data_IF_981266575857
#
_entry.id   IF_981266575857
#
_cell.length_a   1.000
_cell.length_b   1.000
_cell.length_c   1.000
_cell.angle_alpha   90.00
_cell.angle_beta   90.00
_cell.angle_gamma   90.00
#
_symmetry.space_group_name_H-M   'P 1'
#
loop_
_entity.id
_entity.type
_entity.pdbx_description
1 polymer ?
#
# COMPACT_ATOMS: atom_id res chain seq x y z
N UNK A 1 2.66 -25.40 -7.68
CA UNK A 1 2.90 -25.62 -9.11
C UNK A 1 3.32 -24.16 -9.68
N UNK A 2 4.51 -24.26 -10.55
CA UNK A 2 5.03 -22.81 -10.92
C UNK A 2 4.98 -23.06 -12.48
N UNK A 3 4.31 -22.23 -13.46
CA UNK A 3 4.46 -22.24 -14.70
C UNK A 3 4.96 -20.56 -15.20
N UNK A 4 5.64 -21.09 -15.96
CA UNK A 4 6.35 -20.08 -16.77
C UNK A 4 5.81 -19.60 -18.26
N UNK A 5 5.62 -19.01 -18.67
CA UNK A 5 4.87 -18.27 -19.38
C UNK A 5 6.11 -17.55 -20.64
N UNK A 6 6.03 -17.80 -21.78
CA UNK A 6 7.34 -16.94 -22.35
C UNK A 6 6.52 -15.48 -22.89
N UNK A 7 7.62 -14.28 -23.16
CA UNK A 7 7.81 -13.32 -23.45
C UNK A 7 6.43 -12.77 -22.55
N UNK A 8 6.61 -13.11 -21.00
CA UNK A 8 6.56 -12.37 -19.84
C UNK A 8 6.59 -11.14 -19.79
N UNK A 9 5.95 -10.12 -19.43
CA UNK A 9 6.93 -8.59 -18.80
C UNK A 9 7.64 -8.45 -17.56
N UNK A 10 8.73 -8.62 -17.79
CA UNK A 10 9.32 -7.37 -16.76
C UNK A 10 9.77 -6.91 -15.75
N UNK A 11 8.68 -6.89 -14.37
CA UNK A 11 8.85 -6.03 -13.57
C UNK A 11 10.40 -5.11 -13.59
N UNK A 12 9.84 -3.98 -13.57
CA UNK A 12 10.40 -2.91 -13.15
C UNK A 12 11.45 -2.08 -14.72
N UNK A 13 11.16 -3.12 -15.54
CA UNK A 13 11.92 -3.14 -17.10
C UNK A 13 10.61 -2.65 -18.36
N UNK A 14 9.56 -2.98 -18.03
CA UNK A 14 8.86 -3.03 -18.95
C UNK A 14 7.98 -1.69 -18.34
N UNK A 15 7.18 -1.47 -19.02
CA UNK A 15 5.65 -0.38 -18.39
C UNK A 15 4.81 -0.85 -17.00
N UNK A 16 4.73 -0.60 -16.53
CA UNK A 16 3.28 -1.10 -15.85
C UNK A 16 2.14 -1.55 -16.31
N UNK A 17 1.39 -0.68 -16.87
CA UNK A 17 0.27 -1.19 -17.72
C UNK A 17 0.09 -2.63 -18.53
N UNK A 18 1.49 -2.94 -19.16
CA UNK A 18 1.74 -3.88 -19.72
C UNK A 18 2.15 -5.30 -18.89
N UNK A 19 2.52 -5.02 -17.38
CA UNK A 19 2.52 -5.81 -16.42
C UNK A 19 0.88 -6.08 -15.75
N UNK A 20 0.28 -5.19 -15.57
CA UNK A 20 -1.25 -5.02 -15.55
C UNK A 20 -2.04 -5.73 -16.30
N UNK A 21 -1.86 -5.83 -17.47
CA UNK A 21 -2.53 -6.13 -18.45
C UNK A 21 -1.99 -7.69 -18.74
N UNK A 22 -1.11 -8.03 -18.23
CA UNK A 22 -0.68 -9.06 -18.65
C UNK A 22 -1.48 -10.24 -17.11
N UNK A 23 -1.41 -10.12 -16.02
CA UNK A 23 -1.65 -10.66 -15.08
C UNK A 23 -3.19 -10.34 -14.53
N UNK A 24 -3.79 -9.42 -15.43
CA UNK A 24 -5.41 -9.83 -15.71
C UNK A 24 -5.78 -10.75 -16.81
N UNK A 25 -4.88 -11.02 -17.70
CA UNK A 25 -5.79 -12.25 -18.78
C UNK A 25 -5.34 -13.38 -18.29
N UNK A 26 -4.57 -13.56 -16.91
CA UNK A 26 -4.07 -14.85 -16.69
C UNK A 26 -5.19 -15.19 -15.36
N UNK A 27 -4.94 -14.04 -14.69
CA UNK A 27 -5.14 -14.27 -13.16
C UNK A 27 -6.89 -13.58 -12.78
N UNK A 28 -7.81 -14.64 -12.49
CA UNK A 28 -8.95 -13.96 -12.44
C UNK A 28 -9.53 -14.31 -11.16
N UNK A 29 -10.09 -13.89 -10.25
CA UNK A 29 -10.90 -14.38 -9.28
C UNK A 29 -12.76 -14.75 -9.61
N UNK A 30 -13.09 -14.60 -10.90
CA UNK A 30 -14.09 -14.65 -11.42
C UNK A 30 -14.80 -16.19 -11.87
N UNK A 31 -15.48 -16.43 -11.51
CA UNK A 31 -16.10 -18.07 -11.93
C UNK A 31 -16.32 -18.31 -13.33
N UNK A 32 -16.12 -19.26 -14.04
CA UNK A 32 -16.22 -19.14 -15.80
C UNK A 32 -17.61 -19.26 -15.92
N UNK A 33 -17.90 -19.05 -16.95
CA UNK A 33 -19.89 -18.73 -17.11
C UNK A 33 -20.23 -20.52 -17.80
N UNK A 34 -20.93 -20.64 -16.99
CA UNK A 34 -21.04 -22.83 -17.37
C UNK A 34 -21.70 -22.73 -18.54
N UNK A 35 -22.07 -21.73 -19.72
CA UNK A 35 -22.89 -21.93 -20.70
C UNK A 35 -21.51 -21.42 -21.90
N UNK A 36 -20.46 -20.85 -21.96
CA UNK A 36 -19.25 -20.07 -22.41
C UNK A 36 -18.99 -21.11 -22.47
N UNK A 37 -17.66 -22.07 -21.19
CA UNK A 37 -17.13 -22.61 -20.83
C UNK A 37 -17.34 -22.91 -20.00
N UNK A 38 -17.93 -24.44 -19.87
CA UNK A 38 -18.08 -25.59 -19.16
C UNK A 38 -17.36 -26.50 -18.59
N UNK A 39 -15.80 -26.87 -19.16
CA UNK A 39 -15.34 -27.21 -18.34
C UNK A 39 -14.31 -26.53 -17.95
N UNK A 40 -13.78 -25.26 -17.91
CA UNK A 40 -13.32 -24.28 -16.84
C UNK A 40 -13.92 -23.91 -16.31
N UNK A 41 -15.26 -23.48 -15.99
CA UNK A 41 -16.32 -23.69 -15.25
C UNK A 41 -16.16 -25.08 -14.08
N UNK A 42 -16.37 -26.34 -14.31
CA UNK A 42 -16.12 -27.33 -13.98
C UNK A 42 -15.09 -27.63 -12.91
N UNK A 43 -14.30 -27.32 -13.64
CA UNK A 43 -12.34 -27.40 -12.94
C UNK A 43 -12.47 -26.56 -11.81
N UNK A 44 -12.98 -24.84 -11.85
CA UNK A 44 -12.68 -24.15 -11.32
C UNK A 44 -13.70 -24.37 -9.94
N UNK A 45 -14.80 -25.45 -10.47
CA UNK A 45 -15.78 -25.16 -9.13
C UNK A 45 -15.62 -26.64 -8.14
N UNK A 46 -14.53 -27.23 -8.89
CA UNK A 46 -14.52 -28.47 -7.85
C UNK A 46 -13.32 -28.54 -7.18
N UNK A 47 -11.96 -27.38 -7.98
CA UNK A 47 -10.94 -27.31 -7.55
C UNK A 47 -10.65 -25.70 -6.91
N UNK A 48 -11.46 -24.41 -6.88
CA UNK A 48 -10.98 -23.67 -6.42
C UNK A 48 -12.38 -23.51 -5.39
N UNK A 49 -12.93 -23.89 -4.88
CA UNK A 49 -14.36 -23.81 -3.84
C UNK A 49 -14.14 -24.71 -3.38
N UNK A 50 -14.64 -24.01 -1.78
CA UNK A 50 -14.73 -24.69 -0.77
C UNK A 50 -15.68 -25.84 -0.87
N UNK A 51 -15.62 -27.46 -0.86
CA UNK A 51 -16.15 -28.22 -1.01
C UNK A 51 -17.10 -28.10 0.49
N UNK A 52 -18.74 -28.43 0.07
CA UNK A 52 -19.46 -28.65 0.50
C UNK A 52 -18.90 -29.71 1.88
N UNK A 53 -18.06 -30.50 2.04
CA UNK A 53 -17.55 -31.87 2.20
C UNK A 53 -16.12 -31.83 2.73
N UNK A 54 -15.76 -30.33 2.95
CA UNK A 54 -14.73 -30.58 3.19
C UNK A 54 -14.30 -30.40 4.47
N UNK A 55 -12.81 -30.90 5.59
CA UNK A 55 -12.71 -30.99 6.31
C UNK A 55 -13.26 -29.98 7.66
N UNK A 56 -13.61 -30.98 8.94
CA UNK A 56 -14.37 -30.40 9.70
C UNK A 56 -14.03 -29.35 10.82
N UNK A 57 -12.30 -29.30 10.15
CA UNK A 57 -11.51 -28.19 11.16
C UNK A 57 -12.07 -26.89 10.27
N UNK A 58 -12.40 -26.91 8.80
CA UNK A 58 -12.92 -25.68 8.40
C UNK A 58 -13.83 -24.60 8.62
N UNK A 59 -14.94 -25.51 8.61
CA UNK A 59 -16.26 -24.90 9.56
C UNK A 59 -16.18 -24.83 10.56
N UNK A 60 -14.64 -25.38 11.47
CA UNK A 60 -14.96 -24.92 13.08
C UNK A 60 -15.13 -23.70 13.59
N UNK A 61 -16.39 -23.96 14.27
CA UNK A 61 -16.99 -22.52 15.08
C UNK A 61 -17.70 -21.58 14.53
N UNK A 62 -18.58 -22.73 13.83
CA UNK A 62 -19.95 -22.05 12.98
C UNK A 62 -19.94 -20.89 12.30
N UNK A 63 -18.66 -21.02 11.30
CA UNK A 63 -18.20 -20.15 10.23
C UNK A 63 -18.72 -20.58 8.82
N UNK A 64 -18.81 -20.12 7.88
CA UNK A 64 -18.43 -20.81 6.35
C UNK A 64 -17.26 -21.30 6.07
N UNK A 65 -16.17 -20.90 6.73
CA UNK A 65 -14.61 -20.80 6.52
C UNK A 65 -14.13 -19.93 7.83
N UNK A 66 -13.30 -20.89 8.54
CA UNK A 66 -12.40 -20.54 9.16
C UNK A 66 -11.46 -19.79 9.29
N UNK A 67 -10.79 -19.91 7.87
CA UNK A 67 -10.22 -18.94 7.48
C UNK A 67 -10.37 -17.31 7.03
N UNK A 68 -11.53 -17.45 6.66
CA UNK A 68 -12.08 -16.26 6.30
C UNK A 68 -12.40 -16.22 4.51
N UNK A 69 -12.69 -16.93 4.34
CA UNK A 69 -12.84 -17.23 2.31
C UNK A 69 -14.80 -17.27 2.52
N UNK A 70 -15.13 -16.81 1.13
CA UNK A 70 -13.80 -16.13 -0.09
C UNK A 70 -13.53 -14.48 0.75
N UNK A 71 -11.81 -14.65 0.51
CA UNK A 71 -11.43 -12.84 0.29
C UNK A 71 -11.96 -12.17 -0.21
N UNK A 72 -12.29 -10.78 0.10
CA UNK A 72 -12.84 -9.81 -1.21
C UNK A 72 -11.69 -9.81 -2.08
N UNK A 73 -12.19 -10.20 -3.01
CA UNK A 73 -11.25 -9.71 -4.63
C UNK A 73 -10.66 -7.69 -4.38
N UNK A 74 -9.37 -8.00 -5.01
CA UNK A 74 -9.24 -6.45 -5.24
C UNK A 74 -9.88 -5.98 -6.23
N UNK A 75 -10.61 -4.63 -6.40
CA UNK A 75 -10.74 -4.19 -7.78
C UNK A 75 -9.27 -4.02 -8.94
N UNK A 76 -8.79 -3.70 -8.73
CA UNK A 76 -8.06 -3.44 -9.60
C UNK A 76 -6.34 -4.45 -8.95
N UNK A 77 -5.32 -4.81 -10.16
CA UNK A 77 -4.11 -4.90 -9.87
C UNK A 77 -3.12 -3.81 -9.55
N UNK A 78 -2.39 -3.94 -8.46
CA UNK A 78 -1.56 -3.00 -7.64
C UNK A 78 0.02 -3.57 -7.62
N UNK A 79 0.58 -2.63 -8.20
CA UNK A 79 1.93 -3.21 -8.16
C UNK A 79 2.60 -2.26 -7.20
N UNK A 80 3.56 -3.07 -6.20
CA UNK A 80 4.29 -2.55 -4.52
C UNK A 80 5.67 -2.80 -5.49
N UNK A 81 6.73 -1.54 -4.85
CA UNK A 81 7.55 -1.38 -5.23
C UNK A 81 8.71 -1.15 -3.99
N UNK A 82 9.62 -2.09 -3.76
CA UNK A 82 10.25 -1.51 -2.61
C UNK A 82 10.95 -0.43 -2.09
N UNK A 83 10.47 0.36 -1.53
CA UNK A 83 10.96 1.57 -1.26
C UNK A 83 12.29 1.36 -0.51
N UNK A 84 13.40 2.07 -0.73
CA UNK A 84 14.71 2.32 -0.11
C UNK A 84 13.97 2.49 1.55
N UNK A 85 14.94 1.53 1.91
CA UNK A 85 15.12 1.58 3.74
C UNK A 85 16.07 2.75 4.17
N UNK A 86 15.30 4.13 4.65
CA UNK A 86 16.22 5.11 4.99
C UNK A 86 17.76 5.10 5.65
N UNK A 87 17.17 3.95 6.66
CA UNK A 87 18.19 3.19 7.74
C UNK A 87 19.19 2.38 6.64
N UNK A 88 19.39 2.11 5.74
CA UNK A 88 20.36 1.38 5.05
C UNK A 88 21.55 2.12 5.09
N UNK A 89 22.14 2.23 5.84
CA UNK A 89 23.53 3.23 5.24
C UNK A 89 24.55 2.57 4.56
N UNK A 90 24.94 3.30 3.29
CA UNK A 90 25.59 2.31 2.62
C UNK A 90 27.39 2.54 3.67
N UNK A 91 27.30 1.10 4.21
CA UNK A 91 29.11 1.29 4.53
C UNK A 91 30.02 1.24 3.67
N UNK A 92 30.33 2.30 3.18
CA UNK A 92 31.63 2.85 2.28
C UNK A 92 32.50 2.00 3.61
N UNK A 93 32.70 1.85 3.07
CA UNK A 93 34.93 1.04 3.68
C UNK A 93 35.30 2.58 2.73
N UNK A 94 35.95 3.16 3.73
CA UNK A 94 36.61 4.43 3.70
C UNK A 94 37.84 3.91 3.83
N UNK A 95 38.73 3.12 2.93
CA UNK A 95 40.46 3.18 2.83
C UNK A 95 40.69 4.37 1.90
N UNK A 96 41.04 5.50 2.59
CA UNK A 96 41.97 5.93 2.14
C UNK A 96 42.60 7.36 3.39
N UNK A 97 44.01 6.92 3.26
CA UNK A 97 45.38 7.24 4.00
C UNK A 97 45.35 8.52 3.18
N UNK A 98 45.22 9.79 4.32
CA UNK A 98 46.33 10.95 4.26
C UNK A 98 45.71 12.15 4.23
N UNK A 99 46.28 12.93 5.26
CA UNK A 99 45.74 14.70 5.24
C UNK A 99 44.69 15.16 6.47
N UNK A 100 45.27 15.79 7.14
CA UNK A 100 44.80 16.81 8.62
C UNK A 100 44.61 18.21 7.59
N UNK A 101 43.75 18.57 8.29
CA UNK A 101 43.69 20.19 8.40
C UNK A 101 42.72 20.87 7.91
N UNK A 102 41.91 21.84 8.24
CA UNK A 102 40.86 22.50 7.74
C UNK A 102 39.22 22.21 8.32
N UNK A 103 39.09 21.62 9.74
CA UNK A 103 37.76 21.66 9.89
C UNK A 103 37.64 23.03 10.86
N UNK A 104 37.77 23.72 10.95
CA UNK A 104 36.74 25.28 11.68
C UNK A 104 36.51 25.89 11.45
N UNK A 105 36.34 26.48 10.02
CA UNK A 105 35.55 27.29 9.99
C UNK A 105 34.12 27.02 8.94
N UNK A 106 34.08 26.10 8.75
CA UNK A 106 32.22 25.39 8.24
C UNK A 106 31.31 25.23 9.04
N UNK A 107 31.75 25.44 10.83
CA UNK A 107 30.95 25.16 11.54
C UNK A 107 30.12 26.71 12.06
N UNK A 108 30.48 27.72 11.82
CA UNK A 108 29.86 28.87 11.71
C UNK A 108 28.79 29.56 10.70
N UNK A 109 29.08 28.93 9.76
CA UNK A 109 28.11 29.27 8.85
C UNK A 109 26.55 28.37 8.98
N UNK A 110 26.86 27.18 9.40
CA UNK A 110 26.07 26.26 9.62
C UNK A 110 24.71 26.73 10.64
N UNK A 111 25.49 27.29 12.01
CA UNK A 111 24.01 27.81 13.28
C UNK A 111 23.40 29.01 12.36
N UNK A 112 23.85 30.01 11.78
CA UNK A 112 23.08 31.11 11.45
C UNK A 112 21.83 31.27 10.99
N UNK A 113 22.50 29.83 9.33
CA UNK A 113 21.01 29.23 8.73
C UNK A 113 19.73 28.56 9.74
N UNK A 114 20.13 27.85 10.80
CA UNK A 114 19.44 27.00 11.18
C UNK A 114 18.62 27.86 12.98
N UNK A 115 19.32 29.09 12.57
CA UNK A 115 18.46 29.92 13.60
C UNK A 115 17.37 31.07 12.80
N UNK A 116 17.86 31.03 11.62
CA UNK A 116 16.90 31.84 10.61
C UNK A 116 15.10 31.10 10.63
N UNK A 117 15.17 29.94 10.30
CA UNK A 117 14.15 29.52 9.63
C UNK A 117 13.43 28.66 11.12
N UNK A 118 14.07 28.62 12.16
CA UNK A 118 12.88 28.52 13.41
C UNK A 118 12.53 29.42 13.65
N UNK A 119 12.72 30.90 13.47
CA UNK A 119 12.14 32.19 13.55
C UNK A 119 10.56 31.84 12.81
N UNK A 120 10.84 31.91 11.40
CA UNK A 120 9.43 32.00 10.28
C UNK A 120 8.94 30.86 11.20
N UNK A 121 8.92 29.61 11.06
CA UNK A 121 8.28 28.92 11.89
C UNK A 121 6.93 29.06 13.06
N UNK A 122 7.60 30.04 13.81
CA UNK A 122 6.57 30.70 14.69
C UNK A 122 5.18 31.43 14.52
N UNK A 123 5.48 32.28 13.22
CA UNK A 123 4.72 33.39 12.83
C UNK A 123 3.59 32.55 12.41
N UNK A 124 3.31 31.59 11.77
CA UNK A 124 2.38 30.89 10.93
C UNK A 124 1.33 30.04 11.70
N UNK A 125 0.96 30.28 13.04
CA UNK A 125 -0.34 30.30 13.60
C UNK A 125 -1.05 31.52 14.59
N UNK A 126 -1.80 31.83 13.89
CA UNK A 126 -3.21 32.72 14.85
C UNK A 126 -4.52 32.03 14.02
N UNK A 127 -5.49 31.98 14.50
CA UNK A 127 -6.75 31.46 14.38
C UNK A 127 -8.03 32.87 14.90
N UNK A 128 -8.41 32.79 13.21
CA UNK A 128 -9.54 33.92 13.72
C UNK A 128 -10.59 33.52 13.96
N UNK A 129 -11.30 33.98 15.09
CA UNK A 129 -12.83 33.57 15.48
C UNK A 129 -13.70 35.09 15.11
N UNK A 130 -14.94 34.66 14.42
CA UNK A 130 -15.82 35.10 14.27
C UNK A 130 -16.70 35.60 15.63
N UNK A 131 -17.25 36.56 15.40
CA UNK A 131 -18.68 37.12 16.97
C UNK A 131 -19.96 36.52 16.70
N UNK A 132 -20.49 36.12 17.54
CA UNK A 132 -22.15 35.40 17.25
C UNK A 132 -22.84 36.96 17.08
N UNK A 133 -24.67 36.42 17.74
CA UNK A 133 -25.81 36.68 17.90
C UNK A 133 -26.86 35.95 18.61
N UNK A 134 -26.76 36.19 19.91
CA UNK A 134 -28.00 36.54 20.77
C UNK A 134 -29.12 35.55 20.72
N UNK A 135 -29.84 34.89 21.48
CA UNK A 135 -31.11 34.94 21.98
C UNK A 135 -32.18 35.37 21.57
N UNK A 136 -33.76 34.46 21.68
CA UNK A 136 -34.76 34.66 22.18
C UNK A 136 -35.56 33.33 22.52
N UNK A 137 -35.88 33.89 24.02
CA UNK A 137 -37.21 32.99 24.29
C UNK A 137 -37.93 31.93 24.10
N UNK A 138 -38.37 30.98 25.30
CA UNK A 138 -39.31 30.29 25.35
C UNK A 138 -41.04 30.47 25.56
N UNK A 139 -41.36 29.38 24.93
CA UNK A 139 -42.81 29.06 25.68
C UNK A 139 -43.45 27.64 25.23
N UNK A 140 -44.27 27.28 25.51
CA UNK A 140 -44.31 25.62 24.95
C UNK A 140 -45.79 25.47 25.08
N UNK A 141 -46.28 24.22 24.65
CA UNK A 141 -47.42 23.58 24.53
C UNK A 141 -48.19 23.59 23.85
N UNK A 142 -49.10 22.29 22.92
CA UNK A 142 -50.02 21.61 22.72
C UNK A 142 -49.97 20.31 21.98
#
# INVERSE_FOLDING_TARGET
>A
MLVWIKDAPVLGECMDEDVYRFVDRYISCEKPDPDTDPELHKIVSEVQVHSRNHSKSCKKGNVECRFGFPKLPMDKTILTYDTPNPDEEDDKDDDNDGGKDDHEEQSRRGNEAKSAVKKKAALVKKPERGPGQTEATEEPAV
#
